data_IF_992933649792
#
_entry.id   IF_992933649792
#
_cell.length_a   1.000
_cell.length_b   1.000
_cell.length_c   1.000
_cell.angle_alpha   90.00
_cell.angle_beta   90.00
_cell.angle_gamma   90.00
#
_symmetry.space_group_name_H-M   'P 1'
#
loop_
_entity.id
_entity.type
_entity.pdbx_description
1 polymer ?
#
# COMPACT_ATOMS: atom_id res chain seq x y z
N UNK A 1 -19.70 -0.18 -12.99
CA UNK A 1 -19.61 -1.29 -13.36
C UNK A 1 -19.57 -2.56 -11.98
N UNK A 2 -18.97 -2.24 -11.13
CA UNK A 2 -19.09 -3.27 -9.04
C UNK A 2 -20.50 -2.68 -9.08
N UNK A 3 -21.40 -1.31 -8.97
CA UNK A 3 -22.83 -1.10 -8.79
C UNK A 3 -23.39 -2.29 -9.11
N UNK A 4 -23.01 -2.71 -10.78
CA UNK A 4 -23.84 -3.54 -11.68
C UNK A 4 -23.74 -5.32 -11.33
N UNK A 5 -22.22 -5.42 -10.54
CA UNK A 5 -21.78 -6.78 -10.45
C UNK A 5 -22.48 -7.14 -9.06
N UNK A 6 -22.65 -6.20 -8.01
CA UNK A 6 -23.03 -6.60 -6.69
C UNK A 6 -24.88 -6.55 -6.96
N UNK A 7 -25.18 -5.74 -7.90
CA UNK A 7 -26.69 -5.76 -7.90
C UNK A 7 -27.56 -7.03 -8.64
N UNK A 8 -26.90 -8.17 -9.19
CA UNK A 8 -26.75 -9.40 -9.57
C UNK A 8 -27.25 -10.83 -9.13
N UNK A 9 -28.42 -11.61 -9.33
CA UNK A 9 -28.53 -13.23 -8.08
C UNK A 9 -27.31 -13.20 -7.62
N UNK A 10 -26.68 -13.40 -6.51
CA UNK A 10 -25.95 -14.24 -6.00
C UNK A 10 -26.08 -15.64 -6.55
N UNK A 11 -24.87 -16.12 -7.39
CA UNK A 11 -24.79 -17.29 -7.84
C UNK A 11 -24.63 -18.41 -7.24
N UNK A 12 -24.32 -18.41 -5.61
CA UNK A 12 -24.13 -19.45 -4.26
C UNK A 12 -25.26 -19.28 -3.89
N UNK A 13 -26.14 -18.67 -3.59
CA UNK A 13 -27.13 -17.95 -2.66
C UNK A 13 -27.10 -17.26 -0.99
N UNK A 14 -25.25 -16.79 -1.73
CA UNK A 14 -24.99 -15.59 -0.77
C UNK A 14 -24.05 -14.97 -1.18
N UNK A 15 -24.56 -13.33 -1.05
CA UNK A 15 -23.80 -12.15 -1.75
C UNK A 15 -22.41 -12.02 -1.49
N UNK A 16 -21.41 -11.37 -3.12
CA UNK A 16 -20.43 -11.38 -2.46
C UNK A 16 -19.40 -10.42 -1.37
N UNK A 17 -18.28 -10.79 -1.18
CA UNK A 17 -18.06 -9.90 -0.23
C UNK A 17 -16.87 -8.96 -0.75
N UNK A 18 -16.75 -7.96 -0.64
CA UNK A 18 -15.74 -6.75 -0.81
C UNK A 18 -14.37 -6.00 0.01
N UNK A 19 -13.45 -6.54 -0.72
CA UNK A 19 -12.43 -6.27 -0.13
C UNK A 19 -11.91 -5.11 -0.34
N UNK A 20 -12.12 -3.69 0.23
CA UNK A 20 -11.86 -3.13 0.24
C UNK A 20 -10.15 -1.80 0.85
N UNK A 21 -9.25 -1.99 -0.56
CA UNK A 21 -7.95 -1.71 -0.53
C UNK A 21 -8.13 -0.13 0.12
N UNK A 22 -7.24 0.12 1.40
CA UNK A 22 -6.86 1.71 1.90
C UNK A 22 -5.57 1.53 1.48
N UNK A 23 -5.18 2.98 1.10
CA UNK A 23 -3.67 3.12 0.88
C UNK A 23 -3.66 4.17 2.14
N UNK A 24 -2.92 3.70 3.28
CA UNK A 24 -2.69 4.53 4.83
C UNK A 24 -2.01 5.90 4.58
N UNK A 25 -1.23 5.86 3.92
CA UNK A 25 -0.37 7.17 3.23
C UNK A 25 -1.21 8.44 3.01
N UNK A 26 -2.85 7.98 2.26
CA UNK A 26 -3.99 8.92 1.89
C UNK A 26 -4.81 9.29 2.56
N UNK A 27 -4.60 8.45 3.98
CA UNK A 27 -5.69 9.00 4.90
C UNK A 27 -5.78 10.35 5.42
N UNK A 28 -6.99 11.39 5.53
CA UNK A 28 -8.27 10.11 5.72
C UNK A 28 -9.06 10.51 4.23
N UNK A 29 -8.59 11.14 3.26
CA UNK A 29 -8.90 11.15 1.66
C UNK A 29 -8.82 9.79 1.17
N UNK A 30 -8.07 8.47 1.49
CA UNK A 30 -8.47 7.63 0.99
C UNK A 30 -9.81 6.65 1.13
N UNK A 31 -10.49 6.85 1.87
CA UNK A 31 -12.11 6.57 1.76
C UNK A 31 -12.92 7.34 0.85
N UNK A 32 -13.71 6.37 -0.65
CA UNK A 32 -13.89 7.07 -1.25
C UNK A 32 -15.51 7.33 -0.97
N UNK A 33 -16.49 8.11 -0.80
CA UNK A 33 -17.70 8.63 -0.46
C UNK A 33 -18.18 7.53 -0.91
N UNK A 34 -18.44 7.48 -2.26
CA UNK A 34 -18.71 6.41 -3.55
C UNK A 34 -19.35 4.61 -2.57
N UNK A 35 -18.59 4.40 -1.92
CA UNK A 35 -18.49 2.85 -1.06
C UNK A 35 -19.37 2.70 -0.33
N UNK A 36 -19.83 3.32 0.45
CA UNK A 36 -21.44 3.47 1.13
C UNK A 36 -22.59 3.22 0.53
N UNK A 37 -22.55 4.02 -0.69
CA UNK A 37 -23.29 4.17 -1.71
C UNK A 37 -23.55 2.99 -2.75
N UNK A 38 -22.76 2.44 -2.50
CA UNK A 38 -22.61 0.60 -3.00
C UNK A 38 -23.34 -0.35 -2.28
N UNK A 39 -23.13 -0.08 -0.91
CA UNK A 39 -23.60 -0.64 0.21
C UNK A 39 -25.27 -1.06 0.41
N UNK A 40 -26.07 -0.02 -0.06
CA UNK A 40 -27.27 0.59 0.10
C UNK A 40 -28.14 -0.48 0.60
N UNK A 41 -28.75 -0.51 0.79
CA UNK A 41 -30.23 -1.77 1.57
C UNK A 41 -31.03 -2.48 0.79
N UNK A 42 -30.57 -2.30 -0.52
CA UNK A 42 -30.76 -3.24 -2.06
C UNK A 42 -29.76 -4.15 -2.59
N UNK A 43 -29.07 -4.27 -2.02
CA UNK A 43 -27.87 -5.08 -2.46
C UNK A 43 -27.37 -5.69 -1.53
N UNK A 44 -27.67 -7.22 -2.31
CA UNK A 44 -27.16 -8.46 -1.57
C UNK A 44 -25.58 -8.72 -1.47
N UNK A 45 -24.94 -7.02 -0.90
CA UNK A 45 -23.45 -7.59 -0.32
C UNK A 45 -23.47 -8.05 0.99
N UNK A 46 -22.92 -9.22 1.56
CA UNK A 46 -22.71 -9.67 2.61
C UNK A 46 -21.55 -9.18 3.68
N UNK A 47 -20.98 -7.86 2.95
CA UNK A 47 -19.75 -6.84 3.61
C UNK A 47 -18.85 -6.78 3.28
N UNK A 48 -18.06 -5.81 3.97
CA UNK A 48 -16.68 -5.13 3.50
C UNK A 48 -15.98 -5.16 4.45
N UNK A 49 -14.85 -5.82 4.10
CA UNK A 49 -13.31 -6.37 4.45
C UNK A 49 -12.36 -5.07 4.70
N UNK A 50 -12.06 -4.47 5.09
CA UNK A 50 -11.43 -3.07 4.90
C UNK A 50 -10.04 -3.90 5.08
N UNK A 51 -8.91 -3.22 3.72
CA UNK A 51 -7.45 -3.85 4.15
C UNK A 51 -6.67 -2.58 4.20
N UNK A 52 -6.38 -1.85 5.53
CA UNK A 52 -5.15 -0.67 5.13
C UNK A 52 -3.62 -1.59 4.58
N UNK A 53 -3.32 -0.96 3.37
CA UNK A 53 -2.05 -1.37 3.00
C UNK A 53 -0.82 -0.54 2.84
N UNK A 54 -0.11 -0.94 2.39
CA UNK A 54 1.39 -0.05 2.38
C UNK A 54 1.75 0.52 4.24
N UNK A 55 1.46 -0.34 4.98
CA UNK A 55 1.60 -0.24 5.97
C UNK A 55 3.46 -0.64 6.42
N UNK A 56 4.13 -0.98 5.68
CA UNK A 56 5.57 -1.24 5.71
C UNK A 56 6.46 0.30 5.65
N UNK A 57 5.48 1.00 4.60
CA UNK A 57 6.31 2.35 4.63
C UNK A 57 6.37 3.64 5.61
N UNK A 58 5.60 3.08 6.53
CA UNK A 58 4.81 3.81 7.69
C UNK A 58 6.16 3.60 8.99
N UNK A 59 6.96 4.84 9.34
CA UNK A 59 7.72 4.45 10.71
C UNK A 59 7.07 4.51 11.45
N UNK A 60 7.74 3.05 12.61
CA UNK A 60 7.26 3.23 14.35
C UNK A 60 7.59 3.93 14.98
N UNK A 61 6.99 4.89 15.46
CA UNK A 61 7.02 6.26 16.19
C UNK A 61 6.86 5.84 17.98
N UNK A 62 5.85 5.22 18.22
CA UNK A 62 5.33 4.40 19.32
C UNK A 62 5.17 3.23 19.83
N UNK A 63 5.40 2.13 20.66
CA UNK A 63 5.04 1.50 21.02
C UNK A 63 3.33 0.82 20.68
N UNK A 64 2.95 0.11 20.31
CA UNK A 64 1.21 0.26 19.77
C UNK A 64 1.02 0.57 18.63
N UNK A 65 1.56 1.15 18.08
CA UNK A 65 1.35 1.91 16.36
C UNK A 65 0.30 1.44 15.41
N UNK A 66 0.80 0.50 15.63
CA UNK A 66 -0.56 -0.75 14.26
C UNK A 66 -1.80 -0.40 15.24
N UNK A 67 -1.63 -0.59 16.84
CA UNK A 67 -3.13 -0.75 16.91
C UNK A 67 -3.86 0.85 16.63
N UNK A 68 -3.43 2.09 16.55
CA UNK A 68 -3.37 3.46 16.41
C UNK A 68 -3.92 3.94 15.08
N UNK A 69 -2.93 3.05 13.90
CA UNK A 69 -3.43 3.16 12.75
C UNK A 69 -4.74 2.63 12.76
N UNK A 70 -5.07 1.36 12.96
CA UNK A 70 -5.63 0.59 13.23
C UNK A 70 -7.32 1.73 13.44
N UNK A 71 -6.73 2.46 14.60
CA UNK A 71 -8.26 2.58 15.06
C UNK A 71 -8.57 3.57 14.01
N UNK A 72 -7.51 4.95 13.84
CA UNK A 72 -7.58 5.87 12.66
C UNK A 72 -8.13 5.21 11.71
N UNK A 73 -7.87 4.43 10.66
CA UNK A 73 -9.03 3.43 10.09
C UNK A 73 -9.88 3.45 9.73
N UNK A 74 -10.33 2.75 11.38
CA UNK A 74 -11.86 2.52 11.63
C UNK A 74 -13.01 3.90 11.67
N UNK A 75 -12.02 4.78 12.26
CA UNK A 75 -12.87 6.54 12.47
C UNK A 75 -12.63 7.05 11.18
N UNK A 76 -11.70 6.52 10.33
CA UNK A 76 -11.77 7.61 8.75
C UNK A 76 -13.09 7.03 7.61
N UNK A 77 -13.43 5.36 8.51
CA UNK A 77 -13.85 4.64 7.43
C UNK A 77 -15.55 4.90 8.24
N UNK A 78 -15.38 5.19 9.48
CA UNK A 78 -17.06 5.56 10.30
C UNK A 78 -17.07 7.10 9.70
N UNK A 79 -15.96 7.82 9.53
CA UNK A 79 -16.82 9.53 9.22
C UNK A 79 -16.92 8.99 7.63
N UNK A 80 -16.54 8.21 6.50
CA UNK A 80 -17.17 8.12 5.50
C UNK A 80 -18.58 7.18 5.18
N UNK A 81 -18.85 7.28 6.68
CA UNK A 81 -20.08 6.31 6.62
C UNK A 81 -20.13 4.27 6.52
N UNK A 82 -18.79 4.41 6.24
CA UNK A 82 -18.49 2.28 6.65
C UNK A 82 -18.66 2.35 7.98
N UNK A 83 -19.62 2.32 8.50
CA UNK A 83 -19.79 1.88 9.87
C UNK A 83 -21.33 0.65 10.34
N UNK A 84 -20.97 -0.10 11.28
CA UNK A 84 -22.40 -0.91 12.27
C UNK A 84 -21.72 -2.41 10.85
N UNK A 85 -23.03 -2.92 10.68
CA UNK A 85 -23.34 -4.78 9.87
C UNK A 85 -22.74 -4.43 9.00
N UNK A 86 -22.24 -3.33 8.15
CA UNK A 86 -21.37 -4.14 6.90
C UNK A 86 -19.71 -4.41 7.10
N UNK A 87 -19.30 -3.63 8.23
CA UNK A 87 -17.86 -3.64 8.08
C UNK A 87 -17.45 -5.27 9.08
N UNK A 88 -17.10 -6.17 7.93
CA UNK A 88 -16.33 -7.58 8.71
C UNK A 88 -15.39 -7.18 9.50
N UNK A 89 -14.38 -6.30 9.43
CA UNK A 89 -13.03 -6.53 9.75
C UNK A 89 -12.29 -5.12 9.25
N UNK A 90 -11.07 -4.67 9.72
CA UNK A 90 -9.94 -4.06 9.46
C UNK A 90 -9.01 -4.31 9.58
N UNK A 91 -8.07 -4.99 8.26
CA UNK A 91 -6.85 -5.77 8.43
C UNK A 91 -5.62 -4.19 7.98
N UNK A 92 -4.32 -4.29 8.59
CA UNK A 92 -2.97 -3.56 8.02
C UNK A 92 -2.53 -4.58 7.20
N UNK A 93 -2.05 -4.53 6.00
CA UNK A 93 -0.98 -5.65 5.25
C UNK A 93 0.13 -4.36 4.86
N UNK A 94 1.03 -5.48 3.84
CA UNK A 94 1.63 -5.01 3.47
C UNK A 94 1.39 -5.78 2.19
N UNK A 95 1.05 -5.44 1.01
CA UNK A 95 1.24 -6.50 -0.27
C UNK A 95 2.07 -6.38 -0.86
N UNK A 96 3.33 -5.57 -0.78
CA UNK A 96 4.61 -5.78 -1.32
C UNK A 96 5.48 -6.72 -0.72
N UNK A 97 5.68 -6.18 0.88
CA UNK A 97 6.79 -7.01 1.71
C UNK A 97 6.12 -8.24 2.38
N UNK A 98 4.67 -8.57 2.29
CA UNK A 98 3.82 -9.50 2.42
C UNK A 98 3.16 -9.47 4.37
N UNK A 99 3.86 -8.85 4.72
CA UNK A 99 3.04 -8.50 6.35
C UNK A 99 1.45 -8.28 5.96
N UNK A 100 1.36 -9.04 7.27
CA UNK A 100 -0.23 -9.15 7.98
C UNK A 100 -1.05 -9.84 6.36
N UNK A 101 -0.58 -10.24 5.86
CA UNK A 101 -1.15 -11.31 4.29
C UNK A 101 -1.41 -12.68 5.08
N UNK A 102 -0.83 -13.43 5.52
CA UNK A 102 -1.19 -14.57 6.26
C UNK A 102 -2.34 -14.49 7.09
N UNK A 103 -2.60 -13.20 8.21
CA UNK A 103 -3.94 -13.32 9.63
C UNK A 103 -4.74 -12.42 8.10
N UNK A 104 -4.68 -12.02 6.71
CA UNK A 104 -5.61 -11.61 6.08
C UNK A 104 -6.57 -12.79 5.41
N UNK A 105 -5.77 -13.72 4.77
CA UNK A 105 -5.90 -14.73 4.07
C UNK A 105 -6.56 -15.91 5.48
N UNK A 106 -6.22 -15.73 6.63
CA UNK A 106 -6.43 -16.52 7.81
C UNK A 106 -8.34 -16.03 7.98
N UNK A 107 -8.57 -14.65 7.91
CA UNK A 107 -9.56 -14.10 8.08
C UNK A 107 -10.86 -13.76 7.15
N UNK A 108 -10.09 -14.54 5.94
CA UNK A 108 -10.83 -14.42 4.43
C UNK A 108 -11.29 -16.51 4.13
N UNK A 109 -10.71 -17.39 4.87
CA UNK A 109 -11.20 -18.41 4.71
C UNK A 109 -12.05 -18.79 6.25
N UNK A 110 -11.83 -18.30 7.18
CA UNK A 110 -13.18 -18.49 8.07
C UNK A 110 -14.13 -17.33 8.08
N UNK A 111 -14.00 -15.96 8.05
CA UNK A 111 -14.93 -15.45 7.80
C UNK A 111 -15.98 -15.81 6.44
N UNK A 112 -15.64 -15.80 5.46
CA UNK A 112 -15.93 -16.19 4.34
C UNK A 112 -16.30 -17.57 3.95
N UNK A 113 -15.52 -19.01 4.34
CA UNK A 113 -15.81 -20.03 4.17
C UNK A 113 -16.34 -20.28 2.70
N UNK A 114 -15.59 -19.53 1.84
CA UNK A 114 -16.08 -19.81 0.35
C UNK A 114 -17.30 -18.95 -0.17
N UNK A 115 -18.43 -18.76 0.83
CA UNK A 115 -20.12 -18.39 0.33
C UNK A 115 -20.56 -17.70 -1.05
N UNK A 116 -19.38 -16.63 -1.13
CA UNK A 116 -19.95 -16.38 -2.76
C UNK A 116 -18.54 -15.56 -3.28
N UNK A 117 -19.10 -14.57 -4.15
CA UNK A 117 -17.69 -14.22 -4.85
C UNK A 117 -17.13 -13.31 -4.17
N UNK A 118 -15.28 -12.32 -4.45
CA UNK A 118 -15.26 -11.59 -3.43
C UNK A 118 -14.49 -10.44 -4.89
N UNK A 119 -14.51 -9.33 -4.47
CA UNK A 119 -14.40 -8.56 -5.26
C UNK A 119 -13.50 -7.45 -4.46
N UNK A 120 -12.12 -7.36 -4.83
CA UNK A 120 -11.29 -5.99 -4.86
C UNK A 120 -11.42 -4.65 -5.37
N UNK A 121 -11.74 -4.05 -4.55
CA UNK A 121 -12.21 -2.40 -4.53
C UNK A 121 -10.98 -1.29 -4.12
N UNK A 122 -10.58 -0.27 -4.94
CA UNK A 122 -9.77 0.78 -3.67
C UNK A 122 -10.00 1.98 -4.86
N UNK A 123 -9.06 2.83 -4.34
CA UNK A 123 -8.94 3.76 -5.95
C UNK A 123 -7.52 3.35 -6.23
N UNK A 124 -6.94 4.33 -7.29
CA UNK A 124 -6.16 3.94 -8.21
C UNK A 124 -4.67 4.01 -7.71
N UNK A 125 -3.95 3.67 -7.43
CA UNK A 125 -2.27 3.46 -6.69
C UNK A 125 -2.49 2.83 -4.98
N UNK A 126 -3.81 2.77 -4.92
CA UNK A 126 -4.39 1.90 -3.36
C UNK A 126 -3.16 0.75 -3.28
N UNK A 127 -2.75 -0.37 -4.63
CA UNK A 127 -2.13 -1.41 -4.40
C UNK A 127 -3.02 -2.76 -4.45
N UNK A 128 -3.64 -2.42 -5.03
CA UNK A 128 -4.67 -3.54 -5.14
C UNK A 128 -4.41 -4.43 -6.00
N UNK A 129 -3.03 -4.49 -7.17
CA UNK A 129 -2.98 -5.22 -8.21
C UNK A 129 -1.83 -5.92 -7.72
N UNK A 130 -1.18 -5.50 -6.85
CA UNK A 130 0.05 -6.05 -5.44
C UNK A 130 -0.70 -6.93 -5.36
N UNK A 131 -2.02 -6.13 -4.32
CA UNK A 131 -2.22 -7.16 -3.35
C UNK A 131 -2.62 -8.34 -4.06
N UNK A 132 -3.71 -8.26 -5.28
CA UNK A 132 -4.07 -9.70 -6.14
C UNK A 132 -3.08 -10.63 -6.54
N UNK A 133 -2.11 -10.07 -6.58
CA UNK A 133 -0.36 -11.02 -7.16
C UNK A 133 -0.22 -11.35 -5.65
N UNK A 134 0.01 -10.67 -4.93
CA UNK A 134 0.51 -11.59 -3.94
C UNK A 134 -0.78 -12.92 -2.74
N UNK A 135 -1.82 -12.42 -3.24
CA UNK A 135 -3.03 -13.48 -3.51
C UNK A 135 -3.05 -14.91 -3.94
N UNK A 136 -2.80 -14.18 -5.59
CA UNK A 136 -2.77 -15.23 -6.33
C UNK A 136 -1.63 -16.37 -6.02
N UNK A 137 -0.48 -15.62 -5.19
CA UNK A 137 0.36 -15.92 -4.48
C UNK A 137 0.80 -17.12 -3.58
N UNK A 138 -0.63 -16.32 -2.86
CA UNK A 138 -0.78 -17.70 -1.14
C UNK A 138 -1.51 -18.56 -1.53
N UNK A 139 -1.72 -19.23 -0.46
CA UNK A 139 -3.05 -20.39 0.10
C UNK A 139 -4.47 -20.23 0.02
N UNK A 140 -4.84 -18.83 -0.53
CA UNK A 140 -5.91 -17.98 -1.13
C UNK A 140 -6.50 -18.44 -2.51
N UNK A 141 -5.64 -18.50 -3.22
CA UNK A 141 -6.01 -19.17 -4.53
C UNK A 141 -5.78 -20.84 -4.69
N UNK A 142 -6.09 -21.70 -5.47
CA UNK A 142 -6.60 -23.05 -6.19
C UNK A 142 -4.87 -23.17 -6.37
N UNK A 143 -4.32 -24.29 -6.13
CA UNK A 143 -3.04 -24.59 -6.18
C UNK A 143 -2.26 -24.93 -7.80
N UNK A 144 -3.40 -24.85 -8.47
CA UNK A 144 -3.27 -24.54 -10.11
C UNK A 144 -3.42 -23.78 -10.42
N UNK A 145 -3.47 -22.22 -10.32
CA UNK A 145 -3.95 -21.11 -10.52
C UNK A 145 -2.94 -20.12 -11.17
N UNK A 146 -1.83 -19.90 -10.32
CA UNK A 146 -0.78 -19.14 -11.08
C UNK A 146 -0.31 -19.37 -12.37
N UNK A 147 0.10 -20.90 -12.48
CA UNK A 147 0.42 -21.10 -13.74
C UNK A 147 -0.19 -20.95 -14.95
N UNK A 148 -1.62 -20.77 -14.88
CA UNK A 148 -3.20 -20.40 -15.69
C UNK A 148 -2.94 -18.70 -15.48
N UNK A 149 -3.35 -18.72 -14.64
CA UNK A 149 -3.34 -17.20 -14.19
C UNK A 149 -2.69 -16.29 -14.75
N UNK A 150 -1.02 -16.37 -14.97
CA UNK A 150 -0.02 -15.65 -15.66
C UNK A 150 -0.10 -15.55 -16.85
N UNK A 151 -1.20 -16.38 -17.31
CA UNK A 151 -1.61 -16.37 -18.91
C UNK A 151 -2.63 -15.89 -19.01
N UNK A 152 -2.97 -14.60 -18.73
CA UNK A 152 -4.38 -13.77 -19.06
C UNK A 152 -5.48 -14.28 -19.19
N UNK A 153 -6.36 -14.82 -17.92
CA UNK A 153 -7.46 -15.12 -18.13
C UNK A 153 -8.90 -13.86 -17.63
N UNK A 154 -8.92 -13.02 -19.29
CA UNK A 154 -9.43 -11.54 -19.36
C UNK A 154 -10.76 -12.77 -19.30
N UNK A 155 -12.09 -12.25 -18.83
CA UNK A 155 -13.51 -11.98 -18.60
C UNK A 155 -13.85 -10.99 -19.52
N UNK A 156 -14.38 -11.01 -20.89
CA UNK A 156 -15.07 -10.35 -21.39
C UNK A 156 -16.14 -9.86 -20.54
N UNK A 157 -16.83 -8.78 -20.17
CA UNK A 157 -18.16 -7.75 -19.61
C UNK A 157 -18.66 -7.85 -20.69
N UNK A 158 -20.26 -8.13 -20.51
CA UNK A 158 -21.14 -7.57 -21.46
C UNK A 158 -21.17 -6.34 -21.41
N UNK A 159 -21.22 -5.51 -22.67
CA UNK A 159 -21.52 -3.84 -22.87
C UNK A 159 -20.60 -3.00 -22.06
N UNK A 160 -19.23 -3.51 -21.62
CA UNK A 160 -18.32 -2.76 -21.30
C UNK A 160 -16.54 -3.25 -21.99
N UNK A 161 -15.55 -1.73 -22.65
CA UNK A 161 -14.01 -2.65 -23.03
C UNK A 161 -13.53 -2.88 -22.10
N UNK A 162 -14.04 -2.88 -20.72
CA UNK A 162 -12.86 -3.22 -19.60
C UNK A 162 -12.81 -4.80 -19.47
N UNK A 163 -11.63 -5.00 -19.37
CA UNK A 163 -11.42 -6.83 -19.25
C UNK A 163 -10.98 -6.58 -17.71
N UNK A 164 -11.66 -7.20 -17.14
CA UNK A 164 -11.36 -7.59 -15.59
C UNK A 164 -10.55 -9.08 -15.33
N UNK A 165 -9.74 -9.20 -13.96
CA UNK A 165 -8.75 -10.07 -14.35
C UNK A 165 -9.32 -10.60 -13.21
N UNK A 166 -9.55 -12.46 -13.15
CA UNK A 166 -9.98 -13.11 -11.93
C UNK A 166 -9.09 -14.45 -11.54
N UNK A 167 -9.11 -14.44 -10.32
CA UNK A 167 -8.59 -16.16 -10.16
C UNK A 167 -9.64 -17.09 -9.36
N UNK A 168 -9.73 -18.56 -9.54
CA UNK A 168 -10.24 -19.06 -9.11
C UNK A 168 -10.49 -19.35 -7.35
N UNK A 169 -11.03 -19.33 -6.23
CA UNK A 169 -10.96 -19.27 -4.99
C UNK A 169 -10.30 -20.52 -4.47
N UNK A 170 -9.92 -21.24 -3.67
CA UNK A 170 -9.54 -22.25 -3.11
C UNK A 170 -10.88 -22.57 -1.64
N UNK A 171 -11.40 -23.64 -1.85
CA UNK A 171 -12.50 -24.10 -1.45
C UNK A 171 -11.40 -24.60 -0.01
N UNK A 172 -11.99 -23.77 1.50
CA UNK A 172 -11.37 -23.89 3.03
C UNK A 172 -12.04 -25.46 3.62
N UNK A 173 -11.12 -26.34 3.03
CA UNK A 173 -11.61 -27.45 3.75
C UNK A 173 -11.16 -27.38 5.60
N UNK A 174 -11.89 -27.92 6.33
CA UNK A 174 -11.30 -28.53 7.85
C UNK A 174 -9.79 -28.69 7.81
N UNK A 175 -9.22 -29.90 6.95
CA UNK A 175 -8.21 -30.66 6.50
C UNK A 175 -6.68 -29.25 7.05
N UNK A 176 -7.52 -28.45 5.37
CA UNK A 176 -6.29 -27.63 5.00
C UNK A 176 -6.37 -26.45 5.48
N UNK A 177 -7.38 -26.33 6.27
CA UNK A 177 -7.62 -25.00 7.44
C UNK A 177 -6.64 -25.21 8.41
N UNK A 178 -6.10 -26.76 9.08
CA UNK A 178 -5.37 -27.28 10.05
C UNK A 178 -3.96 -27.13 9.47
N UNK A 179 -3.59 -27.83 8.25
CA UNK A 179 -2.60 -28.24 8.07
C UNK A 179 -1.71 -26.50 7.70
N UNK A 180 -2.33 -25.81 7.43
CA UNK A 180 -1.70 -23.96 6.88
C UNK A 180 -1.99 -23.72 8.51
N UNK A 181 -2.31 -24.05 9.67
CA UNK A 181 -2.44 -23.32 10.85
C UNK A 181 -1.01 -24.31 11.77
N UNK A 182 -0.61 -25.64 11.25
CA UNK A 182 0.31 -25.87 11.62
C UNK A 182 1.66 -25.55 11.37
N UNK A 183 1.62 -25.10 9.61
CA UNK A 183 2.46 -24.28 9.15
C UNK A 183 2.95 -23.30 9.54
N UNK A 184 1.55 -22.20 9.70
CA UNK A 184 2.51 -20.79 10.12
C UNK A 184 2.70 -20.58 12.01
N UNK A 185 2.48 -22.15 12.71
CA UNK A 185 2.85 -22.59 14.01
C UNK A 185 4.54 -22.56 13.45
N UNK A 186 4.49 -23.89 13.22
CA UNK A 186 6.21 -23.89 12.99
C UNK A 186 6.87 -22.20 12.35
N UNK A 187 6.05 -21.67 11.41
CA UNK A 187 7.09 -20.42 10.51
C UNK A 187 7.08 -19.63 12.22
N UNK A 188 6.07 -19.85 12.80
CA UNK A 188 6.01 -18.43 14.01
C UNK A 188 6.79 -19.23 15.02
N UNK A 189 7.67 -20.45 15.33
CA UNK A 189 8.56 -21.13 16.18
C UNK A 189 10.15 -21.04 15.50
N UNK A 190 10.09 -20.66 13.96
CA UNK A 190 12.05 -20.66 13.60
C UNK A 190 12.09 -19.48 13.79
N UNK A 191 13.79 -19.57 13.95
CA UNK A 191 14.65 -17.94 13.96
C UNK A 191 14.78 -17.76 12.81
N UNK A 192 15.60 -15.97 12.77
CA UNK A 192 16.16 -15.67 11.38
C UNK A 192 17.41 -16.61 11.25
N UNK A 193 17.94 -17.29 12.04
CA UNK A 193 19.05 -18.14 11.77
C UNK A 193 18.92 -19.32 11.04
N UNK A 194 17.94 -20.13 11.69
CA UNK A 194 17.24 -21.24 11.06
C UNK A 194 17.04 -21.39 9.05
N UNK A 195 16.61 -20.26 8.74
CA UNK A 195 16.49 -19.61 7.62
C UNK A 195 17.55 -20.27 6.71
N UNK A 196 17.04 -20.56 4.86
CA UNK A 196 17.72 -20.74 3.77
C UNK A 196 18.99 -19.89 3.74
N UNK A 197 19.55 -19.82 2.73
CA UNK A 197 20.76 -18.93 2.65
C UNK A 197 19.71 -17.96 1.60
N UNK A 198 19.00 -18.58 1.15
CA UNK A 198 18.00 -17.86 -0.26
C UNK A 198 17.26 -16.89 0.20
N UNK A 199 16.70 -17.75 1.52
CA UNK A 199 15.43 -16.79 2.21
C UNK A 199 15.71 -15.84 3.16
N UNK A 200 16.94 -15.89 3.62
CA UNK A 200 17.66 -14.74 4.19
C UNK A 200 18.16 -13.75 3.40
N UNK A 201 18.31 -14.09 2.37
CA UNK A 201 18.90 -12.58 1.03
C UNK A 201 17.70 -12.34 0.73
N UNK A 202 16.67 -13.07 0.39
CA UNK A 202 15.20 -12.47 0.05
C UNK A 202 14.65 -12.16 1.40
N UNK A 203 15.04 -12.04 2.74
CA UNK A 203 14.43 -10.78 3.91
C UNK A 203 15.48 -9.98 3.54
N UNK A 204 16.23 -10.12 3.59
CA UNK A 204 16.76 -8.63 3.48
C UNK A 204 17.35 -7.86 2.56
N UNK A 205 16.56 -8.41 1.64
CA UNK A 205 15.86 -7.26 0.41
C UNK A 205 15.13 -6.76 0.88
N UNK A 206 13.80 -7.45 1.40
CA UNK A 206 12.89 -6.50 2.12
C UNK A 206 12.83 -5.58 3.08
N UNK A 207 13.92 -6.17 3.97
CA UNK A 207 13.74 -4.90 5.36
C UNK A 207 14.81 -3.95 4.68
N UNK A 208 15.30 -4.05 3.53
CA UNK A 208 15.86 -2.45 2.97
C UNK A 208 14.88 -2.11 2.25
N UNK A 209 13.79 -2.56 2.01
CA UNK A 209 12.52 -2.06 1.09
C UNK A 209 11.62 -1.28 2.18
N UNK A 210 11.15 -2.07 3.42
CA UNK A 210 9.95 -1.78 4.02
C UNK A 210 10.55 -2.07 5.46
N UNK A 211 9.53 -1.18 6.76
CA UNK A 211 9.80 -1.40 8.34
C UNK A 211 9.16 -2.75 8.47
N UNK A 212 8.20 -3.28 7.76
CA UNK A 212 7.31 -4.41 8.49
C UNK A 212 7.63 -5.26 7.24
N UNK A 213 8.01 -6.69 7.20
CA UNK A 213 8.04 -7.81 6.77
C UNK A 213 7.20 -8.87 7.19
N UNK A 214 6.60 -9.65 6.18
CA UNK A 214 6.31 -10.95 6.42
C UNK A 214 6.54 -12.33 5.37
N UNK A 215 6.37 -13.00 5.43
CA UNK A 215 6.53 -14.27 3.95
C UNK A 215 5.01 -14.76 4.02
N UNK A 216 5.25 -14.95 2.98
CA UNK A 216 3.73 -14.95 2.27
C UNK A 216 4.46 -16.94 2.16
N UNK A 217 3.52 -18.04 2.17
CA UNK A 217 3.86 -19.34 2.09
C UNK A 217 2.33 -19.50 1.38
N UNK A 218 3.01 -21.51 0.78
CA UNK A 218 1.90 -22.14 0.21
C UNK A 218 2.15 -23.10 1.15
N UNK A 219 1.09 -23.65 1.81
CA UNK A 219 1.28 -25.20 1.96
C UNK A 219 0.77 -26.24 0.97
N UNK A 220 -0.15 -26.07 0.06
CA UNK A 220 -0.42 -27.12 -0.53
C UNK A 220 0.26 -27.29 -2.21
N UNK A 221 1.87 -26.88 -2.29
CA UNK A 221 2.27 -26.75 -3.96
C UNK A 221 2.55 -28.68 -3.88
N UNK A 222 2.19 -28.71 -5.63
CA UNK A 222 2.98 -29.57 -5.78
C UNK A 222 4.65 -29.69 -5.75
N UNK A 223 5.93 -30.38 -4.95
CA UNK A 223 6.67 -30.80 -5.45
C UNK A 223 6.98 -30.44 -6.84
N UNK A 224 8.29 -29.33 -7.20
CA UNK A 224 8.08 -29.44 -8.76
C UNK A 224 8.96 -30.88 -8.83
N UNK A 225 8.61 -31.33 -9.96
CA UNK A 225 9.61 -32.50 -10.56
C UNK A 225 10.87 -31.92 -10.28
N UNK A 226 11.47 -32.55 -9.08
CA UNK A 226 12.98 -32.98 -9.57
C UNK A 226 13.57 -33.21 -10.88
N UNK A 227 14.44 -32.55 -11.16
CA UNK A 227 15.65 -33.10 -12.10
C UNK A 227 16.07 -34.39 -11.77
N UNK A 228 15.34 -35.64 -11.56
CA UNK A 228 15.48 -36.60 -11.36
C UNK A 228 15.57 -37.58 -12.79
N UNK A 229 16.28 -37.48 -14.46
CA UNK A 229 16.01 -38.13 -15.34
C UNK A 229 16.13 -39.34 -14.85
N UNK A 230 14.91 -40.15 -15.07
CA UNK A 230 14.62 -41.57 -14.87
C UNK A 230 15.47 -41.96 -16.13
N UNK A 231 16.16 -42.68 -15.81
CA UNK A 231 16.90 -43.60 -17.13
C UNK A 231 16.19 -44.69 -17.68
N UNK A 232 15.39 -44.15 -18.72
CA UNK A 232 14.90 -45.49 -19.39
C UNK A 232 16.05 -46.15 -20.15
N UNK A 233 16.22 -47.42 -20.13
CA UNK A 233 16.96 -47.84 -20.94
C UNK A 233 16.38 -48.87 -21.97
N UNK A 234 14.99 -48.63 -22.40
CA UNK A 234 14.95 -48.94 -23.55
C UNK A 234 14.73 -47.58 -24.75
N UNK A 235 15.00 -46.51 -24.23
CA UNK A 235 15.27 -45.38 -24.90
C UNK A 235 17.26 -44.88 -26.21
N UNK A 236 17.96 -46.11 -25.91
CA UNK A 236 18.84 -46.47 -26.15
C UNK A 236 19.07 -47.63 -27.18
N UNK A 237 17.74 -48.26 -28.03
CA UNK A 237 18.02 -49.32 -28.60
C UNK A 237 17.74 -48.28 -30.21
N UNK A 238 19.30 -48.01 -30.53
CA UNK A 238 18.94 -47.76 -32.23
C UNK A 238 19.30 -48.81 -33.23
N UNK A 239 17.67 -48.82 -33.69
CA UNK A 239 17.72 -49.57 -34.97
C UNK A 239 18.24 -48.90 -36.14
N UNK A 240 19.51 -49.59 -36.43
CA UNK A 240 20.53 -48.53 -37.81
C UNK A 240 18.63 -49.05 -39.10
N UNK A 241 18.37 -48.09 -39.44
CA UNK A 241 17.58 -47.55 -40.48
C UNK A 241 16.56 -47.32 -40.76
N UNK A 242 16.70 -46.10 -40.55
CA UNK A 242 15.45 -45.28 -41.15
C UNK A 242 16.10 -43.22 -40.78
N UNK A 243 15.58 -42.63 -41.98
CA UNK A 243 16.11 -41.19 -42.13
C UNK A 243 15.25 -40.93 -40.61
N UNK A 244 15.89 -39.39 -40.87
CA UNK A 244 15.47 -38.66 -39.76
C UNK A 244 14.76 -37.37 -40.59
N UNK A 245 13.02 -38.39 -39.58
CA UNK A 245 12.28 -37.24 -39.68
C UNK A 245 11.60 -36.58 -38.16
N UNK A 246 11.59 -35.09 -38.69
CA UNK A 246 11.68 -34.08 -37.11
C UNK A 246 10.26 -34.65 -36.50
N UNK A 247 11.06 -35.11 -35.50
CA UNK A 247 10.06 -35.20 -34.21
C UNK A 247 9.24 -34.00 -33.97
N UNK A 248 7.98 -34.15 -33.40
CA UNK A 248 6.86 -32.98 -33.43
C UNK A 248 7.34 -33.03 -31.81
N UNK A 249 7.62 -31.80 -31.71
CA UNK A 249 7.85 -30.88 -31.10
C UNK A 249 6.72 -31.45 -29.91
N UNK A 250 6.94 -31.51 -28.22
CA UNK A 250 6.27 -31.96 -27.31
C UNK A 250 5.42 -30.06 -27.13
N UNK A 251 4.38 -29.81 -27.94
CA UNK A 251 3.31 -29.34 -27.80
C UNK A 251 2.95 -29.62 -25.82
N UNK A 252 3.03 -28.31 -24.72
CA UNK A 252 3.02 -28.49 -23.75
C UNK A 252 1.45 -28.17 -24.12
N UNK A 253 0.53 -29.58 -22.99
CA UNK A 253 -0.61 -29.30 -23.39
C UNK A 253 -1.13 -28.35 -22.47
N UNK A 254 -1.70 -27.33 -23.20
CA UNK A 254 -2.32 -26.41 -22.24
C UNK A 254 -3.23 -26.47 -21.16
N UNK A 255 -2.92 -26.82 -20.27
CA UNK A 255 -3.86 -27.39 -19.07
C UNK A 255 -5.19 -26.16 -18.61
N UNK A 256 -5.93 -26.55 -18.97
CA UNK A 256 -7.27 -25.36 -18.63
C UNK A 256 -8.12 -25.72 -17.91
N UNK A 257 -8.42 -24.98 -16.91
CA UNK A 257 -9.37 -25.39 -15.72
C UNK A 257 -11.22 -26.55 -16.65
N UNK A 258 -10.97 -27.21 -15.87
CA UNK A 258 -12.45 -28.04 -16.91
C UNK A 258 -13.35 -27.50 -16.39
N UNK A 259 -14.57 -27.38 -17.22
CA UNK A 259 -15.40 -26.47 -17.09
C UNK A 259 -16.52 -26.60 -15.83
N UNK A 260 -16.52 -27.93 -15.27
CA UNK A 260 -17.45 -28.03 -13.93
C UNK A 260 -16.19 -27.35 -13.04
N UNK A 261 -15.05 -26.96 -13.20
CA UNK A 261 -14.27 -26.27 -12.05
C UNK A 261 -14.44 -25.43 -12.56
N UNK A 262 -14.83 -24.29 -13.45
CA UNK A 262 -14.75 -23.15 -13.66
C UNK A 262 -16.34 -22.69 -13.33
N UNK A 263 -17.21 -23.36 -13.62
CA UNK A 263 -18.63 -23.24 -13.45
C UNK A 263 -19.09 -23.08 -11.61
N UNK A 264 -18.38 -23.72 -11.13
CA UNK A 264 -18.72 -24.13 -9.57
C UNK A 264 -17.53 -23.46 -8.86
N UNK A 265 -16.67 -23.06 -9.41
CA UNK A 265 -15.54 -21.84 -8.64
C UNK A 265 -16.16 -20.46 -8.10
N UNK A 266 -15.43 -20.22 -7.43
CA UNK A 266 -15.95 -18.57 -6.45
C UNK A 266 -14.73 -17.97 -6.54
N UNK A 267 -14.85 -16.99 -7.81
CA UNK A 267 -13.45 -15.95 -8.19
C UNK A 267 -13.55 -14.86 -7.52
N UNK A 268 -12.18 -14.62 -7.34
CA UNK A 268 -11.97 -12.95 -6.41
C UNK A 268 -11.39 -12.03 -7.72
N UNK A 269 -12.07 -11.06 -8.30
CA UNK A 269 -12.03 -9.92 -8.81
C UNK A 269 -11.11 -9.02 -8.77
N UNK A 270 -10.15 -8.61 -9.51
CA UNK A 270 -9.53 -7.72 -9.44
C UNK A 270 -10.69 -6.30 -10.33
N UNK A 271 -11.13 -5.09 -9.86
CA UNK A 271 -11.85 -4.23 -10.55
C UNK A 271 -10.55 -2.94 -10.93
N UNK A 272 -11.29 -2.23 -11.63
CA UNK A 272 -10.31 -1.21 -11.74
C UNK A 272 -10.35 0.15 -11.14
N UNK A 273 -9.00 0.54 -10.70
CA UNK A 273 -8.89 1.70 -9.66
C UNK A 273 -9.76 2.76 -9.90
N UNK A 274 -10.59 2.98 -9.03
CA UNK A 274 -10.94 3.95 -8.65
C UNK A 274 -10.47 5.38 -8.97
N UNK A 275 -9.99 6.42 -10.21
CA UNK A 275 -9.12 7.70 -10.36
C UNK A 275 -9.85 8.68 -9.02
N UNK A 276 -9.29 9.51 -8.23
CA UNK A 276 -9.71 10.42 -7.52
C UNK A 276 -9.22 11.84 -8.23
N UNK A 277 -10.54 12.72 -8.61
CA UNK A 277 -10.16 14.12 -9.08
C UNK A 277 -9.42 14.99 -8.75
N UNK A 278 -9.27 15.01 -7.25
CA UNK A 278 -8.32 16.04 -6.48
C UNK A 278 -6.81 15.38 -6.33
N UNK A 279 -6.62 14.88 -7.31
CA UNK A 279 -5.40 14.10 -6.88
C UNK A 279 -4.14 14.87 -7.39
N UNK A 280 -2.92 15.27 -6.77
CA UNK A 280 -1.75 15.56 -7.41
C UNK A 280 -1.19 15.01 -8.49
N UNK A 281 -0.97 13.61 -8.30
CA UNK A 281 -1.30 12.88 -9.14
C UNK A 281 -1.38 12.68 -10.53
N UNK A 282 -2.59 13.80 -10.84
CA UNK A 282 -3.30 14.03 -12.23
C UNK A 282 -2.82 14.79 -13.04
N UNK A 283 -1.90 16.12 -12.15
CA UNK A 283 -0.84 16.73 -12.87
C UNK A 283 0.24 16.15 -13.15
N UNK A 284 0.86 15.43 -12.78
CA UNK A 284 2.07 14.99 -12.76
C UNK A 284 2.27 14.19 -13.96
N UNK A 285 3.58 13.57 -14.46
CA UNK A 285 4.15 12.72 -15.51
C UNK A 285 4.27 11.34 -14.97
N UNK A 286 4.31 10.57 -15.49
CA UNK A 286 4.69 8.69 -15.10
C UNK A 286 5.81 9.17 -14.26
N UNK A 287 7.29 9.84 -14.86
CA UNK A 287 8.35 9.79 -14.17
C UNK A 287 8.34 10.58 -12.75
N UNK A 288 7.60 11.45 -12.58
CA UNK A 288 7.36 12.62 -11.27
C UNK A 288 6.33 11.36 -10.80
N UNK A 289 5.61 11.11 -11.03
CA UNK A 289 4.93 10.10 -10.09
C UNK A 289 5.71 9.38 -9.35
N UNK A 290 6.54 8.39 -9.90
CA UNK A 290 7.45 7.79 -9.62
C UNK A 290 8.28 8.35 -8.50
N UNK A 291 8.80 9.31 -8.74
CA UNK A 291 9.40 10.17 -7.22
C UNK A 291 8.54 10.50 -6.46
N UNK A 292 7.27 11.23 -6.57
CA UNK A 292 6.32 11.10 -5.58
C UNK A 292 6.03 10.27 -4.55
N UNK A 293 5.70 9.21 -5.11
CA UNK A 293 4.71 7.74 -4.85
C UNK A 293 6.33 7.12 -3.95
N UNK A 294 6.22 6.84 -2.68
CA UNK A 294 7.54 6.22 -2.03
C UNK A 294 7.45 4.85 -2.46
N UNK A 295 8.13 4.12 -2.73
CA UNK A 295 8.53 2.55 -3.36
C UNK A 295 9.33 1.73 -1.94
N UNK A 296 10.21 2.51 -0.70
CA UNK A 296 10.82 2.31 -0.20
C UNK A 296 10.12 3.41 1.12
N UNK A 297 10.48 2.17 2.62
CA UNK A 297 10.14 3.12 3.56
C UNK A 297 10.43 4.23 3.96
N UNK A 298 9.99 5.30 4.45
CA UNK A 298 9.66 6.59 4.38
C UNK A 298 10.78 7.03 5.41
N UNK A 299 11.71 7.30 5.25
CA UNK A 299 12.43 8.18 6.54
C UNK A 299 12.19 9.91 7.39
N UNK A 300 11.46 10.19 8.46
CA UNK A 300 11.46 11.55 8.58
C UNK A 300 12.13 12.41 8.12
N UNK A 301 12.17 13.27 8.05
CA UNK A 301 13.02 14.42 8.10
C UNK A 301 12.27 15.55 8.66
N UNK A 302 13.00 15.83 10.14
CA UNK A 302 12.62 16.95 11.02
C UNK A 302 13.27 17.82 11.01
N UNK A 303 12.58 19.28 10.54
CA UNK A 303 13.44 20.26 10.92
C UNK A 303 12.75 21.03 11.75
N UNK A 304 13.46 22.12 12.06
CA UNK A 304 13.39 23.60 13.53
C UNK A 304 13.41 24.25 12.49
N UNK A 305 11.93 25.54 12.58
CA UNK A 305 11.25 26.80 11.84
C UNK A 305 11.27 27.61 12.65
N UNK A 306 11.90 28.91 12.64
CA UNK A 306 11.19 29.98 13.30
C UNK A 306 10.63 30.47 13.01
N UNK A 307 9.36 31.19 13.13
CA UNK A 307 8.94 32.41 12.71
C UNK A 307 9.42 33.16 11.17
N UNK A 308 9.42 33.62 10.48
CA UNK A 308 9.39 33.98 8.90
C UNK A 308 10.09 33.16 8.25
N UNK A 309 10.15 31.81 8.56
CA UNK A 309 10.84 31.10 7.35
C UNK A 309 9.87 29.89 6.73
N UNK A 310 10.48 29.94 5.63
CA UNK A 310 9.29 28.57 4.76
C UNK A 310 10.03 27.10 4.23
N UNK A 311 9.17 26.18 4.37
CA UNK A 311 9.70 25.12 3.74
C UNK A 311 8.71 24.42 2.73
N UNK A 312 9.55 24.16 1.86
CA UNK A 312 9.49 23.55 0.54
C UNK A 312 9.35 22.09 0.41
N UNK A 313 8.92 21.63 -0.11
CA UNK A 313 8.43 19.83 -0.28
C UNK A 313 8.58 19.88 -2.05
N UNK A 314 9.13 19.86 -2.32
CA UNK A 314 10.15 20.08 -3.89
C UNK A 314 8.69 20.96 -4.33
N UNK A 315 8.86 21.48 -5.62
CA UNK A 315 8.05 22.69 -6.11
C UNK A 315 6.41 22.24 -5.81
N UNK A 316 6.03 20.97 -5.16
CA UNK A 316 4.54 20.75 -5.16
C UNK A 316 4.32 21.24 -4.01
N UNK A 317 4.63 21.44 -2.90
CA UNK A 317 4.07 22.06 -1.72
C UNK A 317 5.04 23.18 -0.99
N UNK A 318 4.34 24.21 0.16
CA UNK A 318 4.95 25.20 0.44
C UNK A 318 4.57 25.33 1.85
N UNK A 319 4.68 24.97 3.17
CA UNK A 319 4.43 25.46 4.30
C UNK A 319 5.54 26.76 5.12
N UNK A 320 4.86 27.93 5.18
CA UNK A 320 5.12 29.18 5.41
C UNK A 320 4.80 29.71 7.34
N UNK A 321 5.81 29.47 8.13
CA UNK A 321 5.53 29.63 9.33
C UNK A 321 5.37 31.29 9.36
N UNK A 322 3.83 32.09 9.71
CA UNK A 322 4.08 33.30 9.85
C UNK A 322 4.22 34.03 11.17
N UNK A 323 3.06 33.82 12.13
CA UNK A 323 3.44 33.55 13.64
C UNK A 323 3.55 32.54 14.70
N UNK A 324 4.17 32.96 15.03
CA UNK A 324 4.58 32.16 16.70
C UNK A 324 5.47 32.86 17.17
N UNK A 325 5.77 32.43 18.74
CA UNK A 325 6.42 33.09 19.87
C UNK A 325 7.73 32.16 19.92
N UNK A 326 7.70 30.84 19.44
CA UNK A 326 8.82 30.00 19.58
C UNK A 326 8.95 29.14 18.13
N UNK A 327 10.22 28.80 18.33
CA UNK A 327 10.56 27.33 16.80
C UNK A 327 9.73 26.53 17.42
N UNK A 328 9.26 25.94 15.89
CA UNK A 328 8.50 24.64 16.05
C UNK A 328 9.29 23.59 15.23
N UNK A 329 8.70 22.01 15.03
CA UNK A 329 9.52 21.41 14.79
C UNK A 329 8.44 21.12 13.51
N UNK A 330 8.73 20.46 12.39
CA UNK A 330 7.99 20.29 10.88
C UNK A 330 9.12 18.99 10.58
N UNK A 331 7.90 17.90 10.90
CA UNK A 331 8.75 16.76 10.15
C UNK A 331 8.24 16.31 9.36
N UNK A 332 8.68 16.41 7.97
CA UNK A 332 8.10 15.82 6.44
C UNK A 332 8.28 14.54 6.76
N UNK A 333 7.11 14.01 6.00
CA UNK A 333 6.73 12.15 5.60
C UNK A 333 6.56 12.24 4.28
N UNK A 334 7.32 11.96 3.54
CA UNK A 334 7.43 11.93 2.18
C UNK A 334 8.50 11.41 1.72
N UNK A 335 8.03 10.61 0.35
CA UNK A 335 9.12 10.00 -0.65
C UNK A 335 10.74 10.53 -0.49
N UNK A 336 11.50 9.78 0.07
CA UNK A 336 13.17 9.92 0.19
C UNK A 336 13.49 10.64 -0.73
N UNK A 337 12.90 10.37 -2.42
CA UNK A 337 13.47 11.36 -3.21
C UNK A 337 13.25 12.60 -3.98
N UNK A 338 12.26 12.58 -3.11
CA UNK A 338 11.65 14.50 -3.32
C UNK A 338 12.55 15.39 -1.79
N UNK A 339 12.91 16.19 -2.46
CA UNK A 339 14.15 17.26 -2.15
C UNK A 339 12.66 18.54 -1.36
N UNK A 340 13.76 18.78 0.08
CA UNK A 340 13.31 19.63 1.00
C UNK A 340 14.15 20.61 1.18
N UNK A 341 13.65 21.97 0.95
CA UNK A 341 14.62 23.21 0.93
C UNK A 341 13.90 23.95 2.39
N UNK A 342 14.67 24.88 2.84
CA UNK A 342 14.12 26.01 3.97
C UNK A 342 15.30 26.90 3.65
N UNK A 343 14.09 27.97 3.50
CA UNK A 343 14.36 29.23 3.38
C UNK A 343 13.66 30.61 4.41
N UNK A 344 14.23 31.44 3.96
CA UNK A 344 13.72 32.30 4.65
C UNK A 344 12.64 32.82 3.94
N UNK A 345 11.33 33.54 4.54
CA UNK A 345 10.12 33.90 3.91
C UNK A 345 10.10 35.24 2.86
N UNK A 346 10.96 36.19 3.22
CA UNK A 346 10.81 37.52 2.63
C UNK A 346 11.63 36.70 0.72
N UNK A 347 12.31 35.47 0.55
CA UNK A 347 12.81 34.89 -0.31
C UNK A 347 12.06 33.94 -1.25
N UNK A 348 11.32 33.62 -0.56
CA UNK A 348 10.69 32.00 -0.76
C UNK A 348 9.55 32.53 -2.17
N UNK A 349 9.21 33.34 -2.63
CA UNK A 349 8.95 33.65 -3.32
C UNK A 349 9.95 33.50 -4.82
N UNK A 350 10.94 34.37 -4.70
CA UNK A 350 12.02 34.55 -5.84
C UNK A 350 12.68 32.91 -6.07
N UNK A 351 12.67 32.29 -4.91
CA UNK A 351 12.92 30.96 -5.00
C UNK A 351 12.55 29.89 -5.93
N UNK A 352 10.68 30.22 -5.13
CA UNK A 352 9.85 29.50 -6.31
C UNK A 352 10.28 30.02 -7.92
N UNK A 353 10.29 31.20 -7.74
CA UNK A 353 10.13 31.58 -9.48
C UNK A 353 11.43 30.79 -10.25
N UNK A 354 12.77 31.00 -9.30
CA UNK A 354 13.81 30.87 -10.32
C UNK A 354 14.48 29.21 -9.95
N UNK A 355 13.64 28.91 -8.93
CA UNK A 355 14.13 27.16 -9.03
C UNK A 355 13.12 26.59 -9.18
N UNK A 356 11.62 26.35 -9.63
CA UNK A 356 10.91 25.37 -9.94
C UNK A 356 11.24 24.97 -11.19
N UNK A 357 11.00 23.54 -11.03
CA UNK A 357 11.38 22.25 -11.96
C UNK A 357 13.06 22.47 -12.73
N UNK A 358 13.75 23.12 -11.40
CA UNK A 358 15.34 22.81 -11.50
C UNK A 358 15.62 21.45 -10.25
N UNK A 359 16.84 21.20 -10.19
CA UNK A 359 17.46 20.36 -9.16
C UNK A 359 17.23 20.52 -7.86
N UNK A 360 17.16 22.05 -7.57
CA UNK A 360 16.58 22.11 -5.92
C UNK A 360 14.93 21.83 -5.58
N UNK A 361 14.03 22.73 -6.23
CA UNK A 361 12.57 22.31 -6.26
C UNK A 361 12.13 21.05 -7.63
N UNK A 362 12.77 20.11 -7.24
CA UNK A 362 12.73 19.23 -8.59
C UNK A 362 11.46 18.55 -7.95
N UNK A 363 10.62 18.21 -9.29
CA UNK A 363 9.06 17.92 -8.95
C UNK A 363 8.04 18.76 -9.19
N UNK A 364 8.00 19.67 -9.85
CA UNK A 364 7.89 18.80 -11.67
C UNK A 364 9.16 19.00 -12.15
N UNK A 365 9.53 17.89 -13.63
CA UNK A 365 10.55 17.84 -13.90
C UNK A 365 10.21 18.38 -15.58
N UNK A 366 11.38 19.33 -15.82
CA UNK A 366 10.96 19.93 -16.95
C UNK A 366 10.90 21.89 -17.13
N UNK A 367 12.08 21.96 -16.56
CA UNK A 367 12.34 23.63 -16.38
C UNK A 367 10.90 24.56 -16.52
N UNK A 368 11.60 25.68 -16.86
CA UNK A 368 10.63 26.72 -17.00
C UNK A 368 9.34 26.59 -17.86
N UNK A 369 9.20 25.87 -18.84
CA UNK A 369 8.33 25.33 -19.82
C UNK A 369 7.46 24.41 -19.44
N UNK A 370 7.21 23.58 -18.38
CA UNK A 370 6.82 22.81 -17.39
C UNK A 370 6.09 23.39 -16.45
N UNK A 371 6.80 24.17 -16.01
CA UNK A 371 5.91 25.33 -14.78
C UNK A 371 5.27 25.94 -15.05
N UNK A 372 4.73 26.50 -16.70
CA UNK A 372 3.98 27.28 -17.69
C UNK A 372 2.90 26.80 -17.47
N UNK A 373 2.88 25.39 -17.77
CA UNK A 373 1.73 24.61 -17.99
C UNK A 373 0.79 24.02 -16.61
N UNK A 374 1.86 23.68 -15.36
CA UNK A 374 1.43 23.63 -14.18
C UNK A 374 1.22 24.62 -13.48
N UNK A 375 -0.09 24.33 -12.63
CA UNK A 375 -1.14 25.56 -12.05
C UNK A 375 -0.28 25.82 -11.20
N UNK A 376 -0.75 27.30 -10.97
CA UNK A 376 -0.04 27.99 -9.35
C UNK A 376 -0.84 27.38 -7.98
N UNK A 377 0.18 27.86 -7.17
CA UNK A 377 0.59 27.12 -5.81
C UNK A 377 -1.16 28.25 -5.26
N UNK A 378 -1.82 28.03 -4.65
CA UNK A 378 -2.94 28.28 -3.79
C UNK A 378 -3.13 28.33 -2.44
N UNK A 379 -2.59 29.27 -1.93
CA UNK A 379 -2.64 29.32 -0.25
C UNK A 379 -3.73 28.93 0.62
N UNK A 380 -3.81 28.72 1.78
CA UNK A 380 -4.41 27.83 3.04
C UNK A 380 -4.17 28.50 4.30
N UNK A 381 -4.53 29.15 4.64
CA UNK A 381 -4.67 29.45 6.41
C UNK A 381 -4.59 28.35 7.13
N UNK A 382 -3.83 27.84 8.33
CA UNK A 382 -3.99 27.03 9.09
C UNK A 382 -3.30 27.67 10.29
N UNK A 383 -4.53 27.40 11.71
CA UNK A 383 -4.35 28.31 12.73
C UNK A 383 -4.16 26.72 13.27
N UNK A 384 -3.19 26.53 14.60
CA UNK A 384 -2.54 25.42 15.13
C UNK A 384 -2.63 25.82 16.76
N UNK A 385 -2.99 24.67 17.69
CA UNK A 385 -2.48 24.93 19.12
C UNK A 385 -1.50 24.06 19.96
N UNK A 386 -0.79 24.32 20.17
CA UNK A 386 0.82 23.19 20.35
C UNK A 386 0.27 22.33 21.66
N UNK A 387 0.72 21.18 22.03
CA UNK A 387 0.05 20.33 22.66
C UNK A 387 1.28 19.94 23.57
N UNK A 388 2.64 19.96 23.28
CA UNK A 388 3.40 19.79 23.72
C UNK A 388 5.07 19.35 22.74
N UNK A 389 6.44 18.76 23.08
CA UNK A 389 7.57 18.94 22.22
C UNK A 389 7.57 18.12 21.88
N UNK A 390 6.88 16.46 22.33
CA UNK A 390 7.26 14.63 22.10
C UNK A 390 5.56 14.94 21.21
N UNK A 391 4.20 15.03 21.10
CA UNK A 391 3.38 15.26 20.58
C UNK A 391 2.90 16.03 19.47
N UNK A 392 2.77 15.79 18.09
CA UNK A 392 2.47 16.55 16.67
C UNK A 392 0.73 16.96 16.94
N UNK A 393 0.55 18.18 16.67
CA UNK A 393 -0.60 18.97 16.53
C UNK A 393 -1.65 18.27 15.40
N UNK A 394 -0.64 18.47 14.16
CA UNK A 394 -1.39 17.88 13.37
C UNK A 394 -0.96 17.64 12.13
N UNK A 395 -1.37 16.66 10.91
CA UNK A 395 -0.52 17.05 9.68
C UNK A 395 -0.83 17.50 8.95
N UNK A 396 -0.04 18.34 8.00
CA UNK A 396 -0.77 19.47 6.90
C UNK A 396 -0.49 17.95 5.53
N UNK A 397 -1.59 17.45 5.26
CA UNK A 397 -1.05 16.82 3.44
C UNK A 397 -1.25 17.61 2.71
N UNK A 398 -0.28 17.03 2.01
CA UNK A 398 0.13 17.36 0.79
C UNK A 398 -0.52 16.51 -0.62
N UNK A 399 -2.02 16.39 -0.71
CA UNK A 399 -2.74 15.21 -1.29
C UNK A 399 -1.33 13.95 -1.07
N UNK A 400 -1.66 13.40 -2.47
CA UNK A 400 -0.43 11.80 -2.87
C UNK A 400 1.37 12.09 -2.61
N UNK A 401 1.78 13.57 -1.88
CA UNK A 401 3.05 13.56 -2.25
C UNK A 401 3.60 13.78 -0.81
N UNK A 402 2.82 13.25 0.23
CA UNK A 402 2.84 13.14 1.28
C UNK A 402 2.01 14.03 2.75
N UNK A 403 3.29 14.23 3.90
CA UNK A 403 2.62 15.08 4.79
C UNK A 403 3.59 15.70 5.79
N UNK A 404 3.32 16.89 6.49
CA UNK A 404 4.31 17.48 7.22
C UNK A 404 3.69 17.51 8.47
N UNK A 405 4.06 16.76 9.45
CA UNK A 405 3.72 17.05 10.71
C UNK A 405 4.66 17.85 11.85
N UNK A 406 3.34 19.20 12.31
CA UNK A 406 3.37 20.34 12.87
C UNK A 406 3.97 19.93 14.46
N UNK A 407 4.97 19.93 15.35
CA UNK A 407 4.78 19.88 16.50
C UNK A 407 5.62 21.16 17.04
N UNK A 408 4.57 21.72 18.04
CA UNK A 408 4.74 22.94 18.90
C UNK A 408 5.09 22.71 20.25
N UNK A 409 4.87 23.53 21.13
CA UNK A 409 5.28 23.99 22.22
C UNK A 409 3.86 24.09 23.29
N UNK A 410 3.67 23.51 23.62
CA UNK A 410 2.22 24.05 25.00
C UNK A 410 1.78 25.15 24.84
N UNK A 411 0.50 25.18 25.02
CA UNK A 411 -0.11 26.42 25.02
C UNK A 411 0.32 27.62 24.13
N UNK A 412 1.12 27.01 22.66
CA UNK A 412 1.61 27.58 21.32
C UNK A 412 0.52 27.95 20.48
N UNK A 413 0.25 29.17 20.17
CA UNK A 413 -0.88 29.33 18.79
C UNK A 413 0.29 29.59 17.30
N UNK A 414 -0.45 28.55 16.80
CA UNK A 414 0.59 28.91 15.09
C UNK A 414 -0.13 29.05 13.99
N UNK A 415 0.25 30.10 13.25
CA UNK A 415 -0.40 30.42 12.07
C UNK A 415 0.64 30.14 10.99
N UNK A 416 -0.01 29.27 10.41
CA UNK A 416 0.61 28.57 9.44
C UNK A 416 -0.17 29.20 8.14
N UNK A 417 0.51 28.87 6.59
CA UNK A 417 -0.01 29.28 5.44
C UNK A 417 0.52 28.09 4.55
N UNK A 418 -0.33 26.72 4.05
CA UNK A 418 0.04 26.08 3.23
C UNK A 418 -0.14 26.46 2.19
N UNK A 419 0.38 25.84 1.15
CA UNK A 419 0.21 25.93 -0.40
C UNK A 419 0.40 25.08 -1.32
N UNK A 420 -0.59 24.51 -2.16
CA UNK A 420 -1.14 23.35 -2.98
C UNK A 420 -1.27 23.73 -4.48
N UNK A 421 -0.95 22.67 -5.35
CA UNK A 421 -1.15 23.26 -6.52
C UNK A 421 -2.80 23.47 -6.82
N UNK A 422 -3.51 24.43 -8.00
CA UNK A 422 -4.76 24.66 -7.56
C UNK A 422 -5.72 23.42 -8.42
N UNK A 423 -6.43 22.83 -7.45
CA UNK A 423 -7.02 21.64 -7.78
C UNK A 423 -6.49 20.18 -7.26
N UNK A 424 -5.79 20.41 -6.36
CA UNK A 424 -5.41 19.48 -5.51
C UNK A 424 -6.04 19.85 -4.37
N UNK A 425 -6.49 19.00 -3.20
CA UNK A 425 -7.12 19.38 -1.83
C UNK A 425 -5.54 19.60 -0.90
N UNK A 426 -5.49 20.31 -0.34
CA UNK A 426 -4.94 20.43 1.41
C UNK A 426 -5.72 19.96 2.47
N UNK A 427 -5.03 19.29 3.52
CA UNK A 427 -6.13 18.72 4.33
C UNK A 427 -5.10 18.31 5.84
N UNK A 428 -6.24 19.32 6.65
CA UNK A 428 -5.63 19.46 7.75
C UNK A 428 -6.04 18.35 8.56
N UNK A 429 -5.10 17.21 8.80
CA UNK A 429 -5.62 15.93 9.38
C UNK A 429 -5.25 16.20 11.10
N UNK A 430 -5.81 16.05 12.05
CA UNK A 430 -6.60 16.57 13.37
C UNK A 430 -7.46 15.85 13.99
N UNK A 431 -6.67 14.20 14.72
CA UNK A 431 -5.40 14.09 15.29
C UNK A 431 -4.50 13.46 14.27
N UNK A 432 -2.80 13.50 14.35
CA UNK A 432 -1.98 13.05 13.24
C UNK A 432 -1.85 11.84 13.15
N UNK A 433 -1.64 11.38 12.16
CA UNK A 433 -1.57 9.84 11.81
C UNK A 433 -0.34 9.18 12.78
N UNK A 434 0.70 9.54 13.18
CA UNK A 434 1.85 9.54 13.84
C UNK A 434 1.95 10.26 15.11
N UNK A 435 1.39 10.45 15.87
CA UNK A 435 1.61 11.60 17.09
C UNK A 435 2.91 11.42 17.51
N UNK A 436 3.65 10.56 17.85
CA UNK A 436 5.27 10.76 18.17
C UNK A 436 6.36 11.17 17.04
N UNK A 437 6.09 11.21 15.68
CA UNK A 437 6.99 11.22 14.83
C UNK A 437 8.23 12.41 15.28
N UNK A 438 8.27 13.11 16.05
CA UNK A 438 9.02 13.81 16.59
C UNK A 438 10.27 13.22 17.37
N UNK A 439 10.38 12.06 17.67
CA UNK A 439 10.96 11.39 18.62
C UNK A 439 11.98 10.52 17.11
N UNK A 440 11.04 10.25 15.94
CA UNK A 440 11.85 9.66 15.68
C UNK A 440 12.90 10.39 14.57
N UNK A 441 13.92 11.01 15.18
CA UNK A 441 14.87 12.20 14.75
C UNK A 441 16.33 11.46 15.56
N UNK A 442 17.46 12.15 14.05
CA UNK A 442 18.96 11.61 14.99
C UNK A 442 19.10 13.24 15.64
N UNK A 443 20.47 13.16 15.87
CA UNK A 443 21.11 14.45 16.52
C UNK A 443 20.80 15.26 15.61
N UNK A 444 20.70 17.19 15.99
CA UNK A 444 20.46 18.35 15.52
C UNK A 444 21.71 17.99 14.46
N UNK A 445 21.90 18.72 13.32
CA UNK A 445 22.93 19.03 12.54
C UNK A 445 23.18 20.35 12.78
N UNK A 446 24.67 20.39 13.40
CA UNK A 446 25.24 21.74 13.62
C UNK A 446 25.06 22.73 12.50
N UNK A 447 24.73 24.31 12.87
CA UNK A 447 24.32 25.52 11.84
C UNK A 447 23.70 25.01 10.85
N UNK A 448 22.11 23.90 10.79
CA UNK A 448 21.22 23.74 10.08
C UNK A 448 19.91 24.02 11.10
N UNK A 449 19.07 24.21 10.11
CA UNK A 449 17.70 23.77 10.68
C UNK A 449 17.21 22.19 10.71
N UNK A 450 18.30 21.08 9.95
CA UNK A 450 18.00 20.29 9.83
C UNK A 450 18.66 19.23 11.28
N UNK A 451 17.90 17.89 11.09
CA UNK A 451 17.91 16.98 12.07
C UNK A 451 18.59 15.58 10.84
N UNK A 452 19.38 14.95 11.76
CA UNK A 452 19.88 13.77 10.96
C UNK A 452 19.02 12.60 10.97
N UNK A 453 18.48 12.00 10.18
CA UNK A 453 17.98 10.86 9.96
C UNK A 453 17.57 9.66 10.79
N UNK A 454 16.99 9.28 11.40
CA UNK A 454 17.17 8.24 12.17
C UNK A 454 16.21 6.97 11.63
N UNK A 455 16.69 5.81 10.74
CA UNK A 455 15.73 4.58 10.42
C UNK A 455 15.48 3.59 11.63
N UNK A 456 13.88 3.82 11.97
CA UNK A 456 13.65 3.04 12.97
C UNK A 456 13.95 1.34 12.50
N UNK A 457 13.90 0.32 13.42
CA UNK A 457 14.65 -0.84 12.98
C UNK A 457 13.37 -1.33 12.65
N UNK A 458 13.90 -2.94 11.41
CA UNK A 458 12.88 -3.46 10.82
C UNK A 458 12.16 -4.37 11.78
N UNK A 459 10.85 -4.83 11.75
CA UNK A 459 9.84 -6.18 12.01
C UNK A 459 9.75 -7.09 11.41
N UNK A 460 10.40 -8.30 11.48
CA UNK A 460 10.03 -9.27 10.16
C UNK A 460 8.68 -10.12 11.29
N UNK A 461 7.85 -10.35 10.92
CA UNK A 461 6.34 -11.27 11.26
C UNK A 461 6.53 -12.62 11.18
N UNK A 462 6.05 -13.01 11.88
CA UNK A 462 6.15 -15.12 12.33
C UNK A 462 7.64 -15.44 12.87
N UNK A 463 8.58 -14.51 13.05
CA UNK A 463 9.63 -15.01 13.68
C UNK A 463 10.48 -14.93 14.66
N UNK A 464 10.31 -15.40 15.94
CA UNK A 464 11.45 -15.36 17.46
C UNK A 464 12.61 -14.27 17.01
N UNK A 465 12.01 -12.85 17.70
CA UNK A 465 13.46 -12.34 17.56
C UNK A 465 14.08 -12.66 18.80
N UNK A 466 15.10 -12.98 18.36
CA UNK A 466 16.70 -13.72 19.39
C UNK A 466 16.60 -12.21 20.03
N UNK A 467 16.04 -11.61 20.99
CA UNK A 467 16.37 -10.78 21.73
C UNK A 467 15.65 -10.23 22.85
N UNK A 468 14.76 -11.27 23.79
CA UNK A 468 14.38 -10.94 24.89
C UNK A 468 14.54 -11.73 26.21
N UNK A 469 14.98 -11.40 26.64
CA UNK A 469 15.68 -12.09 28.05
C UNK A 469 15.60 -11.32 28.68
#
# INVERSE_FOLDING_TARGET
>A
VVSAALRRPPRHGRGPLLLYVLDLLELPDAVLPQVPALLGPGVPASGVLVVGNKVDLLPADAPGHLGRLRRRVAEACAGAGLGGAALVDIRLVSAKTGFGMEGLVSRLQRSWKCAGDVYLLGATNSGKSTLFNTLLRSDYCKSRAPDIVDRATVSPWPGTTLNLLKFPIINPTCDRIFRRQERLKEEAMKTEDELSSEEKQYLNHLKKQGYLVGEVGRTFQRPKRSTVVDFDPDALSYSIDEDPVDSPKKCEKREEFTYNEVKDARWCFDTPGIVKEDCVLNLLTDKEVKLVLPTVAIVPRTFILKPGMTLFLAALGRVDYLQGEKPAWFSVVASNLLPVHITALSNADTIYEKHAGQELLKVPMGGEERMKEFPPLVPQDVTLKGIGITEAVADIKFSSAGWVAVTAHAEEELLLRAYTPKGTALVVREPPLLPYISTVRGARIAGTSAYRTKKPPCVVENLKTTGSR
#
